data_IF_642847775295
#
_entry.id   IF_642847775295
#
_cell.length_a   1.000
_cell.length_b   1.000
_cell.length_c   1.000
_cell.angle_alpha   90.00
_cell.angle_beta   90.00
_cell.angle_gamma   90.00
#
_symmetry.space_group_name_H-M   'P 1'
#
loop_
_entity.id
_entity.type
_entity.pdbx_description
1 polymer ?
#
# COMPACT_ATOMS: atom_id res chain seq x y z
N UNK A 1 4.10 -15.88 12.61
CA UNK A 1 4.76 -15.28 11.28
C UNK A 1 5.00 -16.53 10.48
N UNK A 2 4.81 -16.62 9.40
CA UNK A 2 5.33 -17.30 8.70
C UNK A 2 6.27 -16.46 7.20
N UNK A 3 7.30 -16.67 7.28
CA UNK A 3 7.90 -16.12 6.17
C UNK A 3 7.72 -16.62 4.75
N UNK A 4 7.72 -15.70 3.78
CA UNK A 4 7.63 -16.02 2.42
C UNK A 4 8.79 -15.87 1.93
N UNK A 5 9.63 -16.25 0.87
CA UNK A 5 11.05 -16.35 0.62
C UNK A 5 10.64 -15.24 -0.65
N UNK A 6 11.22 -14.37 -1.21
CA UNK A 6 11.44 -13.57 -2.89
C UNK A 6 12.04 -14.46 -3.47
N UNK A 7 11.50 -14.34 -4.70
CA UNK A 7 11.80 -15.08 -5.57
C UNK A 7 13.21 -15.29 -6.04
N UNK A 8 13.69 -16.06 -6.67
CA UNK A 8 15.55 -16.52 -6.79
C UNK A 8 15.61 -15.53 -8.08
N UNK A 9 17.09 -14.98 -7.79
CA UNK A 9 17.48 -13.88 -8.69
C UNK A 9 16.70 -12.64 -8.75
N UNK A 10 16.00 -12.31 -7.90
CA UNK A 10 15.13 -10.66 -7.80
C UNK A 10 15.20 -10.11 -6.06
N UNK A 11 15.55 -8.75 -6.97
CA UNK A 11 15.82 -7.58 -5.72
C UNK A 11 15.10 -6.45 -5.70
N UNK A 12 14.98 -5.89 -4.60
CA UNK A 12 13.99 -4.56 -4.95
C UNK A 12 14.94 -3.59 -5.07
N UNK A 13 14.66 -2.61 -6.28
CA UNK A 13 14.86 -1.35 -6.48
C UNK A 13 13.91 -0.11 -5.11
N UNK A 14 13.88 0.67 -4.48
CA UNK A 14 13.28 1.51 -4.04
C UNK A 14 14.21 3.12 -4.70
N UNK A 15 12.96 3.46 -4.59
CA UNK A 15 12.99 4.81 -4.89
C UNK A 15 12.17 6.02 -4.01
N UNK A 16 12.66 6.55 -3.58
CA UNK A 16 12.41 8.03 -2.43
C UNK A 16 11.98 9.10 -4.16
N UNK A 17 10.94 9.79 -3.91
CA UNK A 17 10.11 10.28 -4.62
C UNK A 17 10.65 12.28 -4.54
N UNK A 18 11.68 12.13 -3.46
CA UNK A 18 12.25 13.87 -2.77
C UNK A 18 10.77 14.38 -2.08
N UNK A 19 9.43 13.94 -1.49
CA UNK A 19 8.47 14.52 -1.39
C UNK A 19 8.56 13.79 0.35
N UNK A 20 8.53 13.89 1.29
CA UNK A 20 8.41 14.16 2.42
C UNK A 20 6.87 14.20 2.85
N UNK A 21 6.11 13.13 3.28
CA UNK A 21 4.81 13.20 3.94
C UNK A 21 4.87 14.12 4.79
N UNK A 22 4.53 15.54 4.29
CA UNK A 22 4.05 16.57 5.30
C UNK A 22 3.37 16.55 6.29
N UNK A 23 3.97 16.59 7.47
CA UNK A 23 3.34 16.24 8.98
C UNK A 23 2.47 17.30 9.31
N UNK A 24 1.87 18.38 8.09
CA UNK A 24 1.39 19.67 8.54
C UNK A 24 0.18 20.30 8.11
N UNK A 25 -0.80 20.36 8.43
CA UNK A 25 -2.15 21.28 7.77
C UNK A 25 -2.64 20.32 7.05
N UNK A 26 -2.90 20.01 5.93
CA UNK A 26 -4.22 19.63 5.11
C UNK A 26 -3.66 18.24 4.69
N UNK A 27 -2.20 18.23 5.19
CA UNK A 27 -2.09 16.36 4.38
C UNK A 27 -1.83 16.18 6.04
N UNK A 28 -1.47 16.28 7.18
CA UNK A 28 -2.45 16.02 8.57
C UNK A 28 -3.44 15.54 8.51
N UNK A 29 -4.17 16.08 8.06
CA UNK A 29 -6.17 15.98 7.90
C UNK A 29 -6.45 14.61 6.88
N UNK A 30 -5.46 14.60 5.69
CA UNK A 30 -5.75 13.95 4.98
C UNK A 30 -5.09 12.23 5.63
N UNK A 31 -4.17 12.07 6.16
CA UNK A 31 -3.39 11.19 7.36
C UNK A 31 -4.39 10.69 8.28
N UNK A 32 -5.05 11.52 8.64
CA UNK A 32 -5.93 11.04 9.99
C UNK A 32 -6.91 11.00 9.80
N UNK A 33 -7.35 10.83 8.33
CA UNK A 33 -8.68 10.56 7.74
C UNK A 33 -8.28 9.42 7.20
N UNK A 34 -7.77 9.02 6.65
CA UNK A 34 -6.92 7.37 6.50
C UNK A 34 -6.92 6.51 8.13
N UNK A 35 -6.43 6.68 9.63
CA UNK A 35 -6.55 5.94 10.26
C UNK A 35 -7.53 6.30 10.76
N UNK A 36 -8.32 7.27 11.25
CA UNK A 36 -9.23 7.72 11.77
C UNK A 36 -11.00 6.92 10.74
N UNK A 37 -11.17 7.16 9.72
CA UNK A 37 -12.22 6.39 8.91
C UNK A 37 -12.11 5.22 9.16
N UNK A 38 -11.37 3.92 9.54
CA UNK A 38 -11.61 2.83 10.17
C UNK A 38 -12.05 2.42 11.00
N UNK A 39 -11.95 2.90 12.14
CA UNK A 39 -11.95 3.22 13.26
C UNK A 39 -13.97 3.93 13.17
N UNK A 40 -14.35 4.16 12.36
CA UNK A 40 -15.57 5.14 12.44
C UNK A 40 -16.08 4.20 11.48
N UNK A 41 -15.43 3.66 10.65
CA UNK A 41 -16.39 1.87 9.94
C UNK A 41 -16.76 1.07 10.90
N UNK A 42 -15.79 0.80 11.79
CA UNK A 42 -15.93 0.39 13.29
C UNK A 42 -16.74 0.10 13.96
N UNK A 43 -16.73 1.60 14.12
CA UNK A 43 -17.66 2.39 15.17
C UNK A 43 -19.27 2.07 14.63
N UNK A 44 -19.45 2.32 13.72
CA UNK A 44 -20.60 2.33 12.74
C UNK A 44 -21.06 0.84 13.38
N UNK A 45 -20.57 -0.20 12.62
CA UNK A 45 -20.93 -1.84 12.82
C UNK A 45 -21.17 -2.07 13.97
N UNK A 46 -20.25 -1.84 15.19
CA UNK A 46 -20.55 -1.74 16.59
C UNK A 46 -22.07 -1.60 16.52
N UNK A 47 -22.27 -0.33 16.55
CA UNK A 47 -23.63 0.48 16.84
C UNK A 47 -24.61 -0.01 16.20
N UNK A 48 -24.72 -0.39 15.28
CA UNK A 48 -25.57 -1.54 14.50
C UNK A 48 -26.02 -3.38 14.49
N UNK A 49 -24.74 -3.81 15.03
CA UNK A 49 -24.97 -4.73 15.50
C UNK A 49 -24.94 -5.47 16.76
N UNK A 50 -24.73 -4.11 17.81
CA UNK A 50 -24.76 -4.16 19.30
C UNK A 50 -23.70 -5.07 19.94
N UNK A 51 -22.29 -4.96 19.15
CA UNK A 51 -20.70 -6.05 19.58
C UNK A 51 -20.00 -4.68 19.65
N UNK A 52 -18.69 -4.98 20.02
CA UNK A 52 -17.79 -4.63 21.06
C UNK A 52 -16.27 -4.80 19.81
N UNK A 53 -15.91 -5.54 18.71
CA UNK A 53 -14.96 -5.31 17.98
C UNK A 53 -14.31 -4.51 17.86
N UNK A 54 -13.00 -4.41 18.09
CA UNK A 54 -12.50 -3.23 18.15
C UNK A 54 -12.08 -2.20 16.94
N UNK A 55 -11.99 -2.95 15.82
CA UNK A 55 -11.32 -2.67 14.71
C UNK A 55 -11.84 -3.65 13.40
N UNK A 56 -11.36 -3.03 11.90
CA UNK A 56 -11.91 -3.75 10.88
C UNK A 56 -11.40 -4.86 11.08
N UNK A 57 -10.10 -5.45 11.26
CA UNK A 57 -9.30 -6.62 10.48
C UNK A 57 -10.41 -7.62 12.03
N UNK A 58 -10.56 -7.25 13.09
CA UNK A 58 -11.26 -8.10 14.21
C UNK A 58 -12.62 -8.45 13.75
N UNK A 59 -13.18 -7.31 13.46
CA UNK A 59 -14.62 -7.62 12.50
C UNK A 59 -14.53 -8.38 11.30
N UNK A 60 -13.57 -7.98 10.72
CA UNK A 60 -13.59 -9.00 8.86
C UNK A 60 -13.03 -10.32 9.63
N UNK A 61 -12.42 -11.19 10.74
CA UNK A 61 -12.26 -12.20 10.82
C UNK A 61 -13.20 -12.96 11.90
N UNK A 62 -14.36 -12.55 12.29
CA UNK A 62 -15.74 -12.93 12.58
C UNK A 62 -15.87 -14.56 11.70
N UNK A 63 -16.40 -15.27 12.07
CA UNK A 63 -17.37 -16.68 10.68
C UNK A 63 -18.53 -15.93 10.84
N UNK A 64 -18.74 -15.39 9.07
CA UNK A 64 -20.07 -15.48 8.58
C UNK A 64 -19.81 -13.60 7.99
N UNK A 65 -18.42 -13.18 8.43
CA UNK A 65 -18.17 -11.29 8.26
C UNK A 65 -18.78 -11.47 6.79
N UNK A 66 -19.59 -10.44 6.64
CA UNK A 66 -20.48 -10.05 5.27
C UNK A 66 -19.99 -8.24 4.85
N UNK A 67 -19.12 -8.23 4.07
CA UNK A 67 -18.85 -6.61 3.95
C UNK A 67 -20.10 -5.70 3.68
N UNK A 68 -21.23 -6.52 3.12
CA UNK A 68 -22.25 -6.10 2.88
C UNK A 68 -23.26 -5.22 4.00
N UNK A 69 -23.05 -6.62 5.51
CA UNK A 69 -23.63 -5.90 6.14
C UNK A 69 -22.74 -4.83 7.42
N UNK A 70 -21.75 -4.36 7.01
CA UNK A 70 -20.73 -3.37 7.32
C UNK A 70 -21.37 -2.05 6.29
N UNK A 71 -21.28 -2.09 5.45
CA UNK A 71 -21.91 -1.50 4.09
C UNK A 71 -23.29 -0.42 4.72
N UNK A 72 -24.05 -1.77 5.28
CA UNK A 72 -25.05 -1.60 5.94
C UNK A 72 -25.15 -0.43 6.82
N UNK A 73 -24.20 -1.02 7.96
CA UNK A 73 -24.18 -0.10 9.34
C UNK A 73 -23.68 1.15 9.12
N UNK A 74 -22.28 1.41 7.83
CA UNK A 74 -22.02 2.30 7.75
C UNK A 74 -23.28 3.96 7.49
N UNK A 75 -24.22 3.07 6.81
CA UNK A 75 -25.86 3.96 6.61
C UNK A 75 -27.01 3.86 7.15
N UNK A 76 -26.80 3.16 8.35
CA UNK A 76 -27.72 3.02 9.03
C UNK A 76 -26.86 4.10 10.50
N UNK A 77 -25.61 4.41 10.79
CA UNK A 77 -25.15 4.49 11.77
C UNK A 77 -24.54 5.58 10.80
N UNK A 78 -24.61 6.32 10.27
CA UNK A 78 -23.52 7.67 9.62
C UNK A 78 -22.45 8.43 10.82
N UNK A 79 -21.50 8.60 10.60
CA UNK A 79 -20.72 9.42 10.92
C UNK A 79 -21.24 10.92 11.09
N UNK A 80 -20.84 12.08 12.22
CA UNK A 80 -21.03 13.53 12.11
C UNK A 80 -19.63 13.92 10.83
N UNK A 81 -18.49 13.05 11.06
CA UNK A 81 -16.98 13.40 10.54
C UNK A 81 -16.67 12.90 8.95
N UNK A 82 -17.33 12.16 8.79
CA UNK A 82 -17.18 11.36 7.74
C UNK A 82 -18.56 11.01 6.60
N UNK A 83 -18.66 11.42 5.33
CA UNK A 83 -19.61 10.93 4.65
C UNK A 83 -19.67 9.52 4.57
N UNK A 84 -20.65 8.90 4.51
CA UNK A 84 -21.08 7.48 3.91
C UNK A 84 -20.10 7.05 2.86
N UNK A 85 -19.88 7.79 1.85
CA UNK A 85 -19.23 7.45 0.49
C UNK A 85 -17.55 7.49 0.99
N UNK A 86 -16.91 8.04 1.95
CA UNK A 86 -15.77 7.97 2.07
C UNK A 86 -15.57 6.95 3.35
N UNK A 87 -16.65 6.40 3.84
CA UNK A 87 -16.58 5.52 4.97
C UNK A 87 -16.64 3.94 4.06
N UNK A 88 -16.93 3.87 2.83
CA UNK A 88 -17.75 3.11 2.02
C UNK A 88 -16.30 2.37 1.27
N UNK A 89 -15.92 3.39 0.63
CA UNK A 89 -14.52 3.94 -0.05
C UNK A 89 -13.03 3.02 0.25
N UNK A 90 -13.56 3.54 2.18
CA UNK A 90 -12.53 2.89 3.37
C UNK A 90 -12.58 1.62 3.29
N UNK A 91 -13.48 0.81 3.40
CA UNK A 91 -14.39 -0.43 3.98
C UNK A 91 -13.59 -1.02 2.55
N UNK A 92 -14.19 -0.56 1.03
CA UNK A 92 -13.60 -1.31 0.31
C UNK A 92 -12.13 -1.17 0.03
N UNK A 93 -11.30 -0.70 0.43
CA UNK A 93 -9.97 -1.25 0.24
C UNK A 93 -9.49 -1.54 1.42
N UNK A 94 -10.32 -1.53 2.74
CA UNK A 94 -9.53 -2.00 3.16
C UNK A 94 -9.85 -3.73 3.33
N UNK A 95 -11.21 -4.34 2.26
CA UNK A 95 -11.33 -5.34 2.32
C UNK A 95 -10.60 -5.74 1.24
N UNK A 96 -10.67 -5.25 0.04
CA UNK A 96 -9.86 -5.92 -0.95
C UNK A 96 -8.35 -5.78 -0.47
N UNK A 97 -7.83 -5.31 0.14
CA UNK A 97 -6.03 -5.75 0.32
C UNK A 97 -5.96 -6.68 1.47
N UNK A 98 -6.72 -6.77 2.83
CA UNK A 98 -6.07 -7.21 3.65
C UNK A 98 -6.83 -8.93 3.56
N UNK A 99 -8.73 -9.01 2.92
CA UNK A 99 -9.04 -10.21 2.33
C UNK A 99 -8.74 -10.92 1.02
N UNK A 100 -8.34 -10.12 -0.09
CA UNK A 100 -8.28 -10.52 -1.01
C UNK A 100 -7.16 -10.49 -1.71
N UNK A 101 -6.46 -9.33 -1.74
CA UNK A 101 -5.00 -9.24 -2.01
C UNK A 101 -3.97 -9.61 -1.27
N UNK A 102 -3.45 -9.51 -0.30
CA UNK A 102 -2.94 -9.65 0.30
C UNK A 102 -2.74 -11.22 0.50
N UNK A 103 -3.50 -11.78 0.80
CA UNK A 103 -3.58 -13.87 0.83
C UNK A 103 -3.32 -13.84 -0.30
N UNK A 104 -3.79 -13.38 -1.63
CA UNK A 104 -3.92 -14.12 -2.58
C UNK A 104 -2.20 -13.82 -3.21
N UNK A 105 -2.01 -12.47 -2.85
CA UNK A 105 -0.33 -12.41 -3.01
C UNK A 105 0.70 -13.30 -2.36
N UNK A 106 1.07 -13.28 -1.43
CA UNK A 106 1.41 -14.57 -0.41
C UNK A 106 1.39 -15.93 -1.24
N UNK A 107 0.46 -16.30 -1.71
CA UNK A 107 0.44 -17.45 -2.25
C UNK A 107 0.59 -17.68 -3.54
N UNK A 108 0.75 -16.35 -4.22
CA UNK A 108 1.26 -16.05 -5.29
C UNK A 108 2.83 -16.21 -5.23
N UNK A 109 3.45 -15.87 -4.35
CA UNK A 109 4.92 -15.59 -4.09
C UNK A 109 5.39 -17.29 -3.68
N UNK A 110 4.77 -17.58 -2.97
CA UNK A 110 4.66 -19.55 -2.58
C UNK A 110 4.88 -20.24 -3.46
N UNK A 111 3.98 -20.30 -4.31
CA UNK A 111 3.58 -20.91 -5.75
C UNK A 111 4.41 -20.32 -6.83
N UNK A 112 5.11 -19.28 -6.69
CA UNK A 112 6.36 -19.05 -7.46
C UNK A 112 5.27 -18.35 -8.87
N UNK A 113 4.24 -17.96 -8.92
CA UNK A 113 3.08 -17.51 -9.91
C UNK A 113 3.15 -15.95 -9.50
N UNK A 114 4.70 -15.33 -10.25
CA UNK A 114 4.91 -14.22 -10.75
C UNK A 114 4.21 -13.03 -11.53
N UNK A 115 3.84 -14.18 -12.46
CA UNK A 115 2.36 -13.26 -13.28
C UNK A 115 1.20 -12.56 -12.63
N UNK A 116 0.58 -13.44 -11.99
CA UNK A 116 -0.13 -13.02 -10.73
C UNK A 116 0.01 -12.40 -9.54
N UNK A 117 0.97 -12.37 -9.08
CA UNK A 117 1.49 -11.49 -7.91
C UNK A 117 1.81 -10.12 -8.80
N UNK A 118 1.85 -9.91 -9.29
CA UNK A 118 2.30 -8.77 -10.71
C UNK A 118 0.67 -8.14 -10.64
N UNK A 119 0.06 -8.67 -11.07
CA UNK A 119 -1.66 -8.26 -10.98
C UNK A 119 -2.45 -7.77 -10.23
N UNK A 120 -1.72 -8.40 -8.83
CA UNK A 120 -2.44 -8.56 -7.51
C UNK A 120 -1.62 -7.44 -7.00
N UNK A 121 -0.02 -6.83 -6.84
CA UNK A 121 0.01 -5.87 -6.75
C UNK A 121 -0.30 -4.69 -7.52
N UNK A 122 -0.54 -4.33 -8.80
CA UNK A 122 -0.95 -3.45 -9.63
C UNK A 122 -2.19 -3.03 -9.15
N UNK A 123 -3.22 -4.03 -9.07
CA UNK A 123 -4.33 -3.74 -8.37
C UNK A 123 -4.13 -3.43 -7.15
N UNK A 124 -3.30 -3.61 -6.07
CA UNK A 124 -3.34 -2.94 -4.60
C UNK A 124 -2.73 -1.23 -5.09
N UNK A 125 -1.93 -0.87 -5.80
CA UNK A 125 -1.82 0.09 -6.17
C UNK A 125 -2.94 1.02 -6.97
N UNK A 126 -3.86 0.59 -7.86
CA UNK A 126 -4.80 1.36 -8.66
C UNK A 126 -5.94 1.50 -7.04
N UNK A 127 -5.98 0.31 -5.92
CA UNK A 127 -6.79 1.02 -5.16
C UNK A 127 -6.27 1.90 -4.07
N UNK A 128 -5.16 2.18 -3.92
CA UNK A 128 -4.31 3.32 -3.07
C UNK A 128 -4.43 4.47 -3.69
N UNK A 129 -4.69 4.22 -5.04
CA UNK A 129 -4.84 5.89 -6.22
C UNK A 129 -6.63 6.23 -6.06
N UNK A 130 -7.32 5.25 -6.21
CA UNK A 130 -8.42 5.67 -6.40
C UNK A 130 -9.30 5.62 -5.50
N UNK A 131 -9.31 4.65 -4.06
CA UNK A 131 -10.25 4.78 -3.11
C UNK A 131 -9.34 5.47 -1.85
N UNK A 132 -8.40 4.97 -1.18
CA UNK A 132 -7.46 5.47 -0.23
C UNK A 132 -6.83 6.96 -0.68
N UNK A 133 -6.56 7.39 -2.02
CA UNK A 133 -6.13 8.82 -2.74
C UNK A 133 -5.37 9.03 -2.28
N UNK A 134 -4.16 8.39 -1.19
CA UNK A 134 -3.24 8.37 -0.44
C UNK A 134 -2.20 8.63 -1.23
N UNK A 135 -1.89 8.49 -2.82
CA UNK A 135 -0.95 8.85 -3.65
C UNK A 135 -0.42 10.36 -4.32
N UNK A 136 0.64 10.73 -4.55
CA UNK A 136 0.80 11.99 -5.57
C UNK A 136 1.55 11.63 -6.81
N UNK A 137 1.31 12.55 -7.39
CA UNK A 137 2.08 12.46 -8.69
C UNK A 137 3.17 11.71 -8.91
N UNK A 138 4.18 12.37 -7.83
CA UNK A 138 5.58 11.26 -7.84
C UNK A 138 5.47 10.10 -7.45
N UNK A 139 4.68 9.90 -6.63
CA UNK A 139 4.70 8.00 -6.24
C UNK A 139 4.02 7.07 -7.46
N UNK A 140 2.97 7.89 -8.17
CA UNK A 140 2.22 7.25 -9.25
C UNK A 140 3.14 7.47 -10.59
N UNK A 141 4.03 7.76 -10.91
CA UNK A 141 5.20 8.08 -12.24
C UNK A 141 6.16 7.15 -11.98
N UNK A 142 6.30 7.30 -10.29
CA UNK A 142 7.39 6.57 -9.94
C UNK A 142 7.02 4.41 -10.29
N UNK A 143 6.04 4.56 -9.82
CA UNK A 143 5.57 2.84 -9.81
C UNK A 143 5.24 2.69 -11.49
N UNK A 144 4.52 3.55 -12.46
CA UNK A 144 4.41 3.85 -13.65
C UNK A 144 5.92 3.26 -14.68
N UNK A 145 6.59 4.05 -14.18
CA UNK A 145 7.96 4.24 -14.99
C UNK A 145 8.68 3.24 -14.33
N UNK A 146 8.49 2.42 -13.27
CA UNK A 146 9.31 1.51 -13.11
C UNK A 146 8.95 -0.22 -13.69
N UNK A 147 7.23 -0.16 -13.91
CA UNK A 147 7.13 -0.71 -14.83
C UNK A 147 7.26 -0.84 -16.19
N UNK A 148 7.12 0.27 -16.63
CA UNK A 148 7.75 0.79 -18.15
C UNK A 148 9.48 0.19 -18.24
N UNK A 149 9.81 0.34 -17.19
CA UNK A 149 11.10 -0.42 -17.25
C UNK A 149 11.46 -1.73 -16.98
N UNK A 150 10.39 -2.29 -17.17
CA UNK A 150 10.62 -3.69 -17.07
C UNK A 150 10.74 -4.58 -15.19
N UNK A 151 10.16 -4.01 -14.25
CA UNK A 151 10.36 -3.95 -13.25
C UNK A 151 8.91 -5.44 -13.04
N UNK A 152 9.39 -6.30 -12.59
CA UNK A 152 7.78 -7.44 -12.34
C UNK A 152 6.75 -6.82 -11.83
N UNK A 153 7.14 -6.67 -11.06
CA UNK A 153 5.76 -5.53 -9.99
C UNK A 153 6.54 -4.01 -9.21
N UNK A 154 5.72 -2.98 -9.07
CA UNK A 154 5.89 -1.96 -8.38
C UNK A 154 4.75 -1.61 -7.43
N UNK A 155 4.99 -0.80 -6.34
CA UNK A 155 4.07 -0.39 -5.47
C UNK A 155 4.42 1.12 -4.55
N UNK A 156 3.98 1.86 -4.09
CA UNK A 156 4.28 3.33 -3.17
C UNK A 156 3.95 2.04 -2.03
N UNK A 157 4.92 2.42 -0.92
CA UNK A 157 4.71 1.99 0.57
C UNK A 157 5.17 2.70 2.08
N UNK A 158 4.43 2.52 2.62
CA UNK A 158 4.14 3.54 4.19
C UNK A 158 3.07 4.25 3.77
N UNK A 159 2.57 5.36 4.71
CA UNK A 159 1.80 5.65 4.62
C UNK A 159 0.79 6.67 3.30
N UNK A 160 1.63 7.00 2.46
CA UNK A 160 1.31 7.94 1.21
C UNK A 160 1.63 8.98 1.04
N UNK A 161 1.04 10.26 0.27
CA UNK A 161 1.28 11.78 0.44
C UNK A 161 2.59 11.71 -0.08
N UNK A 162 3.72 11.01 -0.27
CA UNK A 162 4.69 11.10 -0.71
C UNK A 162 5.50 9.73 -0.54
N UNK A 163 6.81 9.86 -0.38
CA UNK A 163 7.37 9.15 0.21
C UNK A 163 8.34 8.02 -1.10
N UNK A 164 8.21 6.57 -0.71
CA UNK A 164 8.92 5.56 -1.54
C UNK A 164 8.17 4.71 -2.25
N UNK A 165 8.65 4.27 -3.39
CA UNK A 165 8.12 3.24 -4.39
C UNK A 165 9.57 2.06 -4.02
N UNK A 166 8.74 0.64 -4.10
CA UNK A 166 10.14 -0.49 -4.28
C UNK A 166 9.34 -0.63 -5.88
N UNK A 167 10.00 -1.19 -6.54
CA UNK A 167 10.15 -2.22 -7.40
C UNK A 167 10.54 -3.50 -7.46
N UNK A 168 10.38 -4.59 -8.05
CA UNK A 168 10.55 -6.12 -7.87
C UNK A 168 11.34 -6.05 -9.67
N UNK A 169 12.40 -6.63 -9.37
CA UNK A 169 13.41 -6.96 -10.34
C UNK A 169 14.40 -7.97 -10.51
N UNK A 170 14.47 -8.44 -11.62
CA UNK A 170 15.63 -9.12 -11.98
C UNK A 170 16.79 -8.66 -11.23
N UNK A 171 18.32 -9.44 -10.61
CA UNK A 171 19.25 -9.30 -10.25
C UNK A 171 20.45 -8.54 -11.76
N UNK A 172 20.45 -9.25 -12.43
CA UNK A 172 21.12 -9.41 -13.58
C UNK A 172 20.74 -7.66 -14.21
N UNK A 173 19.86 -7.38 -13.94
CA UNK A 173 19.35 -5.74 -14.89
C UNK A 173 19.52 -4.80 -13.34
N UNK A 174 20.02 -4.93 -12.32
CA UNK A 174 19.49 -4.01 -10.66
C UNK A 174 20.17 -3.04 -11.31
N UNK A 175 21.64 -3.19 -11.35
CA UNK A 175 22.07 -1.79 -11.57
C UNK A 175 21.73 -0.86 -13.00
N UNK A 176 21.85 -0.93 -14.03
CA UNK A 176 20.79 -0.29 -15.30
C UNK A 176 20.37 0.22 -14.65
N UNK A 177 18.92 -0.88 -14.25
CA UNK A 177 17.68 -0.44 -14.03
C UNK A 177 17.68 0.65 -13.00
N UNK A 178 18.18 0.87 -11.96
CA UNK A 178 18.15 2.10 -11.12
C UNK A 178 18.91 3.30 -11.88
N UNK A 179 20.12 3.38 -12.51
CA UNK A 179 20.22 4.58 -13.55
C UNK A 179 19.47 4.96 -14.19
N UNK A 180 18.62 4.28 -15.07
CA UNK A 180 17.63 4.42 -15.71
C UNK A 180 16.73 4.80 -15.01
N UNK A 181 16.32 4.45 -14.25
CA UNK A 181 14.90 4.82 -13.57
C UNK A 181 14.86 5.99 -12.76
N UNK A 182 16.15 5.79 -12.08
CA UNK A 182 16.24 7.76 -11.53
C UNK A 182 16.74 8.78 -12.44
N UNK A 183 17.20 8.45 -13.53
CA UNK A 183 17.37 9.72 -14.77
C UNK A 183 16.13 10.22 -15.21
N UNK A 184 15.05 9.23 -15.67
CA UNK A 184 13.75 8.95 -16.07
C UNK A 184 13.19 9.67 -15.45
N UNK A 185 12.63 9.65 -13.66
CA UNK A 185 12.38 10.15 -13.23
C UNK A 185 12.67 11.74 -12.42
N UNK A 186 13.95 12.17 -12.91
CA UNK A 186 14.62 13.18 -12.44
C UNK A 186 14.66 13.98 -13.59
N UNK A 187 14.29 13.97 -15.05
CA UNK A 187 13.79 14.38 -15.73
C UNK A 187 12.35 14.73 -15.74
N UNK A 188 11.57 13.95 -15.28
CA UNK A 188 9.86 13.69 -15.69
C UNK A 188 10.03 15.40 -14.67
N UNK A 189 10.51 15.30 -13.62
CA UNK A 189 10.09 15.93 -12.29
C UNK A 189 11.22 16.77 -11.29
N UNK A 190 11.75 17.57 -12.18
CA UNK A 190 12.87 18.32 -11.81
C UNK A 190 13.00 18.75 -10.67
N UNK A 191 12.41 19.12 -9.73
CA UNK A 191 12.09 20.06 -8.05
C UNK A 191 11.95 18.84 -7.17
N UNK A 192 11.16 17.76 -7.34
CA UNK A 192 11.47 16.55 -6.37
C UNK A 192 12.37 15.41 -6.97
N UNK A 193 13.10 15.39 -7.91
CA UNK A 193 13.91 14.12 -8.67
C UNK A 193 15.72 15.12 -8.01
N UNK A 194 15.41 16.34 -7.83
CA UNK A 194 16.18 17.15 -6.99
C UNK A 194 16.42 16.15 -5.51
N UNK A 195 15.53 15.84 -5.20
CA UNK A 195 16.13 15.25 -3.40
C UNK A 195 15.31 13.93 -3.61
N UNK A 196 15.77 12.87 -5.06
CA UNK A 196 15.35 11.99 -4.79
C UNK A 196 16.42 10.78 -4.79
N UNK A 197 16.37 9.82 -4.21
CA UNK A 197 16.83 9.15 -3.88
C UNK A 197 16.48 7.22 -4.18
N UNK A 198 17.50 6.95 -4.73
CA UNK A 198 17.38 5.19 -5.10
C UNK A 198 18.52 4.21 -4.90
N UNK A 199 18.32 3.33 -4.79
CA UNK A 199 19.31 2.17 -4.17
C UNK A 199 18.61 0.46 -4.54
N UNK A 200 19.15 -0.50 -4.34
CA UNK A 200 18.96 -1.35 -4.20
C UNK A 200 18.63 -1.65 -2.68
N UNK A 201 18.01 -3.08 -2.24
CA UNK A 201 17.76 -3.76 -1.24
C UNK A 201 17.42 -5.42 -1.13
N UNK A 202 17.88 -5.71 -0.41
CA UNK A 202 17.14 -7.19 -0.25
C UNK A 202 16.83 -7.12 0.93
N UNK A 203 15.96 -8.33 1.18
CA UNK A 203 15.15 -8.36 2.50
C UNK A 203 16.37 -9.37 3.31
N UNK A 204 16.88 -8.41 4.79
CA UNK A 204 17.61 -8.39 5.61
C UNK A 204 17.23 -9.25 7.22
N UNK A 205 17.93 -9.82 8.14
CA UNK A 205 17.26 -10.00 9.23
C UNK A 205 16.67 -9.25 10.03
N UNK A 206 16.01 -9.66 11.04
CA UNK A 206 15.17 -8.44 11.81
C UNK A 206 16.49 -8.30 12.85
N UNK A 207 15.36 -7.05 14.18
CA UNK A 207 16.84 -7.24 14.95
C UNK A 207 17.31 -8.30 15.45
N UNK A 208 18.10 -8.12 16.23
CA UNK A 208 19.10 -9.48 17.01
C UNK A 208 20.08 -8.53 18.20
N UNK A 209 20.10 -9.69 19.46
CA UNK A 209 21.19 -9.12 19.99
C UNK A 209 22.35 -9.63 18.88
N UNK A 210 23.56 -8.70 19.71
CA UNK A 210 24.79 -8.85 19.58
C UNK A 210 25.52 -9.68 20.37
N UNK A 211 25.64 -10.90 20.24
CA UNK A 211 26.44 -11.47 21.60
C UNK A 211 28.13 -11.01 21.27
N UNK A 212 28.47 -10.47 22.35
CA UNK A 212 29.84 -9.79 22.37
C UNK A 212 31.21 -11.42 22.79
#
# INVERSE_FOLDING_TARGET
HEAVAIPEHHVFAVGFCGRHAAKTGAVLDRYNYLSDSTAAVAAAWRLAMDRDEAHLGAISAIPGYSRTEVALAIRECPSDRYTVRQLTDRLDHFHHENNLILPAAVDALEEHHLDRFTELVDRSQQLAESLLQNQTDETILLVRSARDQGAVAASAFGAGFGGSVWALIHEDRAGEFVDTWAASYRDAKPDAGARSIFFLSSPGPAAFWLSA
#
